data_IF_655198339253
#
_entry.id   IF_655198339253
#
_cell.length_a   1.000
_cell.length_b   1.000
_cell.length_c   1.000
_cell.angle_alpha   90.00
_cell.angle_beta   90.00
_cell.angle_gamma   90.00
#
_symmetry.space_group_name_H-M   'P 1'
#
loop_
_entity.id
_entity.type
_entity.pdbx_description
1 polymer ?
#
# COMPACT_ATOMS: atom_id res chain seq x y z
N UNK A 1 -19.53 -5.09 -1.91
CA UNK A 1 -18.25 -6.13 -3.08
C UNK A 1 -16.85 -5.03 -2.02
N UNK A 2 -15.72 -5.84 -2.07
CA UNK A 2 -14.51 -5.21 -2.30
C UNK A 2 -14.39 -4.32 -1.94
N UNK A 3 -14.46 -3.64 -3.52
CA UNK A 3 -13.87 -2.08 -3.90
C UNK A 3 -15.43 -1.43 -2.89
N UNK A 4 -16.24 -1.49 -2.57
CA UNK A 4 -17.04 -0.91 -1.66
C UNK A 4 -16.77 -0.53 -0.41
N UNK A 5 -15.69 -1.76 0.27
CA UNK A 5 -15.13 -2.13 1.45
C UNK A 5 -13.95 -1.23 2.15
N UNK A 6 -13.16 -1.15 0.78
CA UNK A 6 -11.97 -0.12 0.54
C UNK A 6 -12.60 1.33 -0.01
N UNK A 7 -13.57 1.94 0.09
CA UNK A 7 -14.15 3.11 0.06
C UNK A 7 -13.58 3.46 -1.99
N UNK A 8 -13.07 2.39 -2.75
CA UNK A 8 -13.52 2.66 -4.18
C UNK A 8 -12.14 2.44 -4.31
N UNK A 9 -10.96 2.10 -3.15
CA UNK A 9 -9.52 2.02 -3.40
C UNK A 9 -8.86 0.83 -4.11
N UNK A 10 -10.03 -0.25 -4.10
CA UNK A 10 -9.36 -1.44 -5.38
C UNK A 10 -9.48 -1.30 -6.37
N UNK A 11 -11.13 -0.77 -7.25
CA UNK A 11 -10.88 -0.44 -7.93
C UNK A 11 -9.55 1.24 -8.68
N UNK A 12 -9.39 1.97 -7.83
CA UNK A 12 -8.26 3.06 -8.02
C UNK A 12 -6.97 2.45 -8.04
N UNK A 13 -6.37 1.04 -7.58
CA UNK A 13 -5.32 0.55 -7.34
C UNK A 13 -5.13 -0.31 -8.49
N UNK A 14 -6.67 -0.66 -8.94
CA UNK A 14 -6.61 -1.52 -10.24
C UNK A 14 -6.06 -1.27 -11.69
N UNK A 15 -7.23 0.18 -11.91
CA UNK A 15 -7.56 1.13 -13.02
C UNK A 15 -6.53 1.21 -14.19
N UNK A 16 -5.60 1.70 -13.44
CA UNK A 16 -3.75 2.22 -14.17
C UNK A 16 -2.66 1.00 -14.06
N UNK A 17 -3.20 -0.33 -13.80
CA UNK A 17 -2.38 -1.48 -14.07
C UNK A 17 -2.61 -1.96 -15.21
N UNK A 18 -1.19 -1.48 -16.29
CA UNK A 18 -0.97 -1.07 -18.03
C UNK A 18 -2.52 -1.07 -18.43
N UNK A 19 -2.75 -2.04 -19.59
CA UNK A 19 -4.26 -1.98 -20.27
C UNK A 19 -5.14 -2.98 -19.90
N UNK A 20 -6.33 -2.95 -20.88
CA UNK A 20 -7.09 -3.70 -20.09
C UNK A 20 -6.89 -4.96 -20.57
N UNK A 21 -6.19 -5.58 -21.58
CA UNK A 21 -5.40 -6.58 -22.26
C UNK A 21 -5.35 -7.39 -21.39
N UNK A 22 -3.78 -6.52 -20.12
CA UNK A 22 -3.06 -7.17 -19.06
C UNK A 22 -4.05 -7.50 -18.62
N UNK A 23 -4.95 -6.83 -17.67
CA UNK A 23 -5.43 -7.35 -16.83
C UNK A 23 -6.97 -8.47 -16.82
N UNK A 24 -7.25 -8.25 -18.03
CA UNK A 24 -7.83 -9.40 -18.20
C UNK A 24 -7.25 -10.55 -17.77
N UNK A 25 -6.18 -11.23 -18.35
CA UNK A 25 -5.09 -12.34 -18.00
C UNK A 25 -4.54 -12.09 -16.33
N UNK A 26 -3.88 -10.77 -16.08
CA UNK A 26 -3.87 -11.12 -14.67
C UNK A 26 -4.53 -11.60 -13.47
N UNK A 27 -3.86 -12.16 -12.46
CA UNK A 27 -4.50 -12.52 -11.36
C UNK A 27 -3.69 -12.02 -10.19
N UNK A 28 -4.81 -12.02 -9.29
CA UNK A 28 -4.35 -11.00 -8.01
C UNK A 28 -3.21 -11.93 -6.99
N UNK A 29 -3.58 -13.32 -7.81
CA UNK A 29 -2.74 -14.12 -7.07
C UNK A 29 -1.16 -13.85 -7.33
N UNK A 30 -1.39 -13.73 -8.69
CA UNK A 30 0.41 -13.95 -9.66
C UNK A 30 1.02 -12.40 -8.91
N UNK A 31 0.12 -11.03 -8.92
CA UNK A 31 0.04 -9.89 -8.46
C UNK A 31 1.22 -9.77 -7.01
N UNK A 32 0.49 -10.51 -6.03
CA UNK A 32 0.60 -10.94 -4.68
C UNK A 32 2.19 -11.59 -4.61
N UNK A 33 1.96 -13.16 -5.52
CA UNK A 33 3.22 -13.87 -5.50
C UNK A 33 4.75 -13.08 -6.31
N UNK A 34 4.44 -12.48 -7.33
CA UNK A 34 5.55 -11.44 -7.78
C UNK A 34 6.34 -10.93 -6.82
N UNK A 35 5.66 -10.17 -5.24
CA UNK A 35 6.43 -9.31 -4.60
C UNK A 35 7.24 -8.15 -5.12
N UNK A 36 6.69 -7.47 -5.95
CA UNK A 36 7.06 -6.62 -7.16
C UNK A 36 7.40 -5.10 -6.17
N UNK A 37 7.79 -4.56 -5.79
CA UNK A 37 7.89 -3.02 -5.00
C UNK A 37 6.92 -2.23 -5.69
N UNK A 38 6.72 -2.06 -7.36
CA UNK A 38 5.73 -0.96 -7.35
C UNK A 38 4.31 -2.25 -7.85
N UNK A 39 4.19 -3.33 -7.34
CA UNK A 39 2.83 -3.80 -7.21
C UNK A 39 1.92 -2.80 -6.96
N UNK A 40 0.61 -2.02 -7.20
CA UNK A 40 -0.51 -1.74 -6.77
C UNK A 40 -1.42 -2.55 -5.87
N UNK A 41 -1.35 -3.74 -6.04
CA UNK A 41 -1.94 -5.01 -5.54
C UNK A 41 -1.72 -5.00 -3.74
N UNK A 42 -0.20 -5.62 -4.18
CA UNK A 42 0.33 -5.42 -2.65
C UNK A 42 0.31 -4.26 -2.05
N UNK A 43 0.35 -3.03 -2.41
CA UNK A 43 0.63 -2.18 -1.37
C UNK A 43 -1.01 -1.63 -0.98
N UNK A 44 -1.75 -1.82 -2.35
CA UNK A 44 -3.56 -1.79 -1.24
C UNK A 44 -3.22 -3.30 0.19
N UNK A 45 -3.48 -4.50 -0.34
CA UNK A 45 -3.10 -5.31 0.86
C UNK A 45 -2.82 -5.53 1.99
N UNK A 46 -1.09 -4.87 1.74
CA UNK A 46 -0.17 -4.19 2.86
C UNK A 46 -0.69 -3.48 3.76
N UNK A 47 -1.58 -2.13 3.09
CA UNK A 47 -2.43 -1.15 3.52
C UNK A 47 -3.40 -2.21 4.88
N UNK A 48 -4.32 -2.80 4.63
CA UNK A 48 -4.64 -3.58 5.23
C UNK A 48 -4.44 -4.80 5.88
N UNK A 49 -5.42 -5.30 7.29
CA UNK A 49 -5.38 -6.36 7.54
C UNK A 49 -5.57 -7.60 6.92
N UNK A 50 -4.59 -8.12 6.46
CA UNK A 50 -4.80 -9.08 5.25
C UNK A 50 -3.84 -10.29 5.54
N UNK A 51 -3.80 -11.29 4.55
CA UNK A 51 -3.14 -12.95 4.86
C UNK A 51 -3.04 -13.27 3.52
N UNK A 52 -2.25 -13.89 3.24
CA UNK A 52 -2.05 -15.16 2.34
C UNK A 52 -2.11 -16.58 3.05
N UNK A 53 -3.35 -17.42 2.40
CA UNK A 53 -2.93 -19.11 2.90
C UNK A 53 -2.30 -19.62 2.02
N UNK A 54 -1.26 -20.06 2.22
CA UNK A 54 -0.19 -20.83 1.48
C UNK A 54 -0.27 -22.45 1.71
N UNK A 55 -0.14 -23.13 0.66
CA UNK A 55 -0.88 -24.40 0.42
C UNK A 55 0.37 -25.06 1.50
N UNK A 56 1.65 -25.18 1.94
CA UNK A 56 1.96 -25.88 2.88
C UNK A 56 2.84 -24.96 3.90
N UNK A 57 3.10 -23.91 3.54
CA UNK A 57 3.28 -22.61 4.66
C UNK A 57 2.05 -21.69 6.11
N UNK A 58 1.03 -22.29 5.22
CA UNK A 58 -0.23 -21.83 6.29
C UNK A 58 -0.50 -20.34 5.60
N UNK A 59 -1.30 -19.99 6.95
CA UNK A 59 -1.58 -18.51 6.99
C UNK A 59 -0.19 -17.50 7.29
N UNK A 60 -0.24 -16.78 6.44
CA UNK A 60 1.11 -15.54 6.76
C UNK A 60 0.41 -14.29 6.41
N UNK A 61 0.58 -13.41 7.16
CA UNK A 61 0.40 -11.68 6.65
C UNK A 61 1.21 -11.09 5.56
N UNK A 62 0.32 -10.73 5.10
CA UNK A 62 0.92 -10.75 3.45
C UNK A 62 1.82 -9.54 3.58
N UNK A 63 2.23 -8.53 4.85
CA UNK A 63 3.14 -7.48 4.78
C UNK A 63 4.61 -8.93 5.06
N UNK A 64 4.53 -9.53 5.87
CA UNK A 64 5.54 -10.99 6.32
C UNK A 64 5.88 -11.66 5.05
N UNK A 65 5.10 -12.31 4.10
CA UNK A 65 4.97 -12.81 2.89
C UNK A 65 5.88 -11.93 1.95
N UNK A 66 5.16 -10.61 1.66
CA UNK A 66 6.16 -9.56 1.06
C UNK A 66 7.47 -9.31 1.20
N UNK A 67 7.65 -9.56 2.25
CA UNK A 67 9.44 -9.16 2.87
C UNK A 67 10.14 -10.96 2.51
N UNK A 68 9.75 -11.61 2.42
CA UNK A 68 10.43 -13.12 2.55
C UNK A 68 11.18 -13.57 0.98
N UNK A 69 12.08 -14.24 0.88
CA UNK A 69 12.52 -14.62 0.01
C UNK A 69 10.95 -15.22 -1.17
N UNK A 70 12.08 -15.57 -2.15
CA UNK A 70 10.63 -16.47 -3.14
C UNK A 70 10.76 -17.97 -2.26
N UNK A 71 9.49 -18.47 -2.34
CA UNK A 71 9.44 -20.13 -2.43
C UNK A 71 8.57 -20.87 -3.06
N UNK A 72 8.80 -22.12 -3.05
CA UNK A 72 7.96 -23.19 -4.05
C UNK A 72 6.88 -23.61 -3.05
N UNK A 73 5.77 -22.46 -3.54
CA UNK A 73 4.31 -22.45 -2.86
C UNK A 73 2.92 -21.94 -3.33
N UNK A 74 2.37 -22.02 -2.91
CA UNK A 74 1.19 -21.77 -3.93
C UNK A 74 0.28 -21.09 -2.86
N UNK A 75 -0.23 -20.04 -3.40
CA UNK A 75 -1.08 -18.69 -2.75
C UNK A 75 -2.51 -20.08 -2.95
N UNK A 76 -3.19 -19.92 -1.78
CA UNK A 76 -4.38 -21.00 -2.01
C UNK A 76 -5.36 -20.13 -1.89
N UNK A 77 -5.76 -18.73 -0.87
CA UNK A 77 -6.66 -17.84 -0.81
C UNK A 77 -5.75 -16.48 -0.31
N UNK A 78 -6.58 -15.26 -0.53
CA UNK A 78 -6.31 -13.98 -0.01
C UNK A 78 -7.08 -14.05 0.71
N UNK A 79 -6.81 -13.66 2.01
CA UNK A 79 -7.45 -13.48 3.50
C UNK A 79 -7.78 -11.88 3.63
N UNK A 80 -9.20 -11.27 4.05
CA UNK A 80 -8.68 -9.65 4.14
C UNK A 80 -9.55 -9.55 5.64
N UNK A 81 -9.11 -9.58 6.76
CA UNK A 81 -10.11 -9.28 7.65
C UNK A 81 -10.96 -8.52 7.58
N UNK A 82 -12.23 -8.25 7.77
CA UNK A 82 -12.82 -7.16 7.79
C UNK A 82 -13.52 -6.45 9.17
N UNK A 83 -12.91 -4.97 9.11
CA UNK A 83 -12.56 -4.35 10.11
C UNK A 83 -13.13 -2.80 9.45
N UNK A 84 -14.40 -2.05 10.12
CA UNK A 84 -14.39 -0.62 9.84
C UNK A 84 -13.24 -0.22 9.28
N UNK A 85 -13.56 0.30 8.42
CA UNK A 85 -11.75 1.03 7.42
C UNK A 85 -12.25 2.18 6.94
N UNK A 86 -11.35 3.18 7.06
CA UNK A 86 -11.35 4.22 5.97
C UNK A 86 -10.32 4.42 5.52
N UNK A 87 -10.16 4.19 3.92
CA UNK A 87 -8.67 3.93 2.99
C UNK A 87 -9.00 4.99 2.31
N UNK A 88 -7.77 4.80 1.84
CA UNK A 88 -7.20 6.08 0.62
C UNK A 88 -6.27 5.40 -0.25
N UNK A 89 -6.64 5.54 -1.47
CA UNK A 89 -5.02 4.77 -2.44
C UNK A 89 -4.76 5.74 -3.41
N UNK A 90 -3.97 6.18 -3.97
CA UNK A 90 -2.97 7.08 -4.62
C UNK A 90 -1.72 6.78 -5.58
N UNK A 91 -1.43 6.73 -6.44
CA UNK A 91 -0.55 6.02 -7.26
C UNK A 91 0.17 7.37 -8.10
N UNK A 92 1.33 7.68 -7.74
CA UNK A 92 1.85 8.95 -9.08
C UNK A 92 2.70 7.94 -10.51
N UNK A 93 2.31 8.34 -11.15
CA UNK A 93 2.80 7.90 -12.36
C UNK A 93 3.13 8.95 -13.47
N UNK A 94 4.35 8.51 -14.12
CA UNK A 94 4.70 9.65 -15.67
C UNK A 94 3.51 10.00 -16.44
N UNK A 95 3.40 8.62 -17.14
CA UNK A 95 2.41 7.96 -17.59
C UNK A 95 0.83 7.15 -16.99
N UNK A 96 -0.14 7.05 -17.92
CA UNK A 96 -1.34 6.84 -17.11
C UNK A 96 -1.20 5.11 -16.92
N UNK A 97 -0.12 4.38 -17.79
CA UNK A 97 -0.57 3.06 -17.62
C UNK A 97 1.36 2.74 -17.55
N UNK A 98 1.70 3.41 -17.05
CA UNK A 98 3.85 3.27 -16.66
C UNK A 98 3.54 2.70 -15.54
N UNK A 99 4.52 2.00 -15.05
CA UNK A 99 4.95 1.13 -13.38
C UNK A 99 5.26 2.82 -12.84
N UNK A 100 4.34 3.10 -11.31
CA UNK A 100 4.27 4.08 -10.51
C UNK A 100 5.81 4.23 -10.28
N UNK A 101 5.56 5.55 -10.20
CA UNK A 101 6.46 6.14 -9.13
C UNK A 101 6.94 6.36 -7.77
N UNK A 102 5.86 5.98 -7.09
CA UNK A 102 5.03 5.83 -5.64
C UNK A 102 4.33 5.33 -5.89
N UNK A 103 3.07 4.60 -5.25
CA UNK A 103 2.06 3.84 -4.69
C UNK A 103 1.93 4.20 -3.11
N UNK A 104 0.89 4.77 -2.69
CA UNK A 104 0.49 5.31 -1.68
C UNK A 104 -0.87 4.53 -1.03
N UNK A 105 -1.58 3.69 -0.21
CA UNK A 105 -2.53 3.43 0.31
C UNK A 105 -2.68 3.82 2.04
N UNK A 106 -3.11 4.75 2.40
CA UNK A 106 -3.72 5.20 3.70
C UNK A 106 -4.95 4.78 4.39
N UNK A 107 -4.80 4.32 5.30
CA UNK A 107 -5.35 3.42 6.82
C UNK A 107 -5.74 3.89 7.53
N UNK A 108 -6.84 3.93 7.61
CA UNK A 108 -7.23 4.48 9.36
C UNK A 108 -8.32 3.52 9.88
N UNK A 109 -8.10 2.81 10.85
CA UNK A 109 -9.06 1.23 11.16
C UNK A 109 -10.23 1.99 12.33
N UNK A 110 -11.35 2.31 11.95
CA UNK A 110 -12.37 3.00 12.51
C UNK A 110 -12.17 2.25 14.06
N UNK A 111 -12.50 3.16 15.11
CA UNK A 111 -12.59 2.48 16.89
C UNK A 111 -11.38 2.42 17.27
N UNK A 112 -10.19 1.86 16.56
CA UNK A 112 -8.81 0.79 17.45
C UNK A 112 -8.10 2.64 17.56
N UNK A 113 -8.35 3.42 17.00
CA UNK A 113 -7.35 4.86 16.62
C UNK A 113 -5.95 4.33 16.16
N UNK A 114 -5.97 3.49 15.28
CA UNK A 114 -4.78 2.72 14.55
C UNK A 114 -4.81 3.18 12.68
N UNK A 115 -3.77 4.02 13.07
CA UNK A 115 -3.68 4.81 11.81
C UNK A 115 -2.28 4.56 10.83
N UNK A 116 -2.55 3.78 9.48
CA UNK A 116 -1.25 3.58 9.07
C UNK A 116 -0.88 4.23 7.42
N UNK A 117 0.01 4.11 7.04
CA UNK A 117 0.50 4.23 5.92
C UNK A 117 1.53 3.52 5.28
N UNK A 118 0.81 2.75 3.56
CA UNK A 118 1.74 1.82 3.08
C UNK A 118 2.47 2.47 1.79
N UNK A 119 3.64 2.63 1.71
CA UNK A 119 4.50 2.99 0.19
C UNK A 119 4.95 1.88 -0.09
N UNK A 120 4.74 1.81 -1.72
CA UNK A 120 5.14 1.25 -2.20
C UNK A 120 6.05 1.86 -3.52
N UNK A 121 6.32 1.10 -4.70
CA UNK A 121 7.20 1.85 -5.78
C UNK A 121 8.74 2.44 -5.44
N UNK A 122 9.25 2.49 -4.10
CA UNK A 122 10.33 3.02 -3.45
C UNK A 122 11.51 2.70 -3.77
N UNK A 123 12.30 2.57 -4.66
CA UNK A 123 11.95 1.03 -5.52
C UNK A 123 11.96 0.11 -4.96
N UNK A 124 12.04 -0.10 -4.20
CA UNK A 124 12.09 -1.22 -2.50
C UNK A 124 10.85 -1.62 -2.54
N UNK A 125 10.63 -3.14 -1.77
CA UNK A 125 9.21 -3.31 -1.51
C UNK A 125 8.08 -2.24 -0.85
N UNK A 126 6.92 -2.45 -1.04
CA UNK A 126 5.82 -1.85 -0.14
C UNK A 126 6.03 -1.58 1.20
N UNK A 127 6.35 -0.77 2.19
CA UNK A 127 6.98 -0.52 3.61
C UNK A 127 5.18 -0.02 4.48
N UNK A 128 4.70 -0.03 5.63
CA UNK A 128 3.79 0.47 6.60
C UNK A 128 4.90 1.21 7.17
N UNK A 129 4.27 2.21 7.49
CA UNK A 129 4.87 3.30 8.22
C UNK A 129 3.76 3.31 9.47
N UNK A 130 3.50 3.13 10.43
CA UNK A 130 2.78 3.11 11.24
C UNK A 130 2.66 4.52 12.30
N UNK A 131 1.68 5.16 12.75
CA UNK A 131 1.52 5.62 13.85
C UNK A 131 1.92 5.72 15.33
N UNK A 132 3.37 5.10 15.40
CA UNK A 132 4.06 4.75 16.63
C UNK A 132 4.18 5.51 17.77
N UNK A 133 4.04 7.27 17.27
CA UNK A 133 3.91 8.17 18.62
C UNK A 133 2.47 8.56 19.00
N UNK A 134 1.49 7.85 17.70
CA UNK A 134 0.28 8.56 18.23
C UNK A 134 -0.17 9.48 17.97
N UNK A 135 0.55 10.39 16.82
CA UNK A 135 0.35 11.45 16.35
C UNK A 135 -1.03 11.61 16.32
N UNK A 136 -1.92 10.78 14.92
CA UNK A 136 -3.85 11.08 15.38
C UNK A 136 -3.98 10.56 16.33
N UNK A 137 -4.12 9.88 17.42
CA UNK A 137 -4.73 9.16 18.20
C UNK A 137 -5.52 10.32 18.71
N UNK A 138 -4.95 11.41 19.29
CA UNK A 138 -5.66 12.86 19.46
C UNK A 138 -6.45 12.99 18.39
N UNK A 139 -6.79 13.03 17.61
CA UNK A 139 -7.33 13.59 16.81
C UNK A 139 -7.10 13.70 14.96
N UNK A 140 -7.72 13.19 13.96
CA UNK A 140 -7.65 13.76 12.59
C UNK A 140 -7.78 14.79 12.32
N UNK A 141 -6.60 16.15 12.35
CA UNK A 141 -6.83 17.46 12.17
C UNK A 141 -5.44 17.69 11.71
N UNK A 142 -5.96 19.25 10.89
CA UNK A 142 -4.45 19.73 10.11
C UNK A 142 -3.36 19.76 10.49
N UNK A 143 -2.81 19.85 11.62
CA UNK A 143 -1.50 19.96 12.47
C UNK A 143 -0.79 18.73 12.93
N UNK A 144 -2.00 17.48 12.91
CA UNK A 144 -1.68 15.95 13.36
C UNK A 144 -1.26 15.47 12.17
N UNK A 145 -1.96 15.70 11.05
CA UNK A 145 -1.70 14.95 9.50
C UNK A 145 -0.56 15.98 9.29
N UNK A 146 -0.17 16.87 9.44
CA UNK A 146 1.19 18.04 9.01
C UNK A 146 2.11 16.86 9.62
N UNK A 147 2.01 16.71 10.56
CA UNK A 147 3.45 16.49 11.89
C UNK A 147 3.00 14.93 11.36
N UNK A 148 2.22 13.87 11.42
CA UNK A 148 2.27 12.65 10.66
C UNK A 148 3.08 12.22 9.29
N UNK A 149 2.88 12.95 8.23
CA UNK A 149 3.52 13.29 7.28
C UNK A 149 4.77 13.60 7.35
N UNK A 150 5.15 14.54 7.85
CA UNK A 150 6.69 14.75 8.56
C UNK A 150 7.31 13.49 8.94
N UNK A 151 6.93 12.76 9.70
CA UNK A 151 7.28 11.22 10.57
C UNK A 151 7.05 10.38 9.51
N UNK A 152 6.30 10.30 8.18
CA UNK A 152 6.33 9.30 7.19
C UNK A 152 7.77 9.85 6.48
N UNK A 153 8.11 10.95 6.04
CA UNK A 153 9.01 11.12 5.60
C UNK A 153 10.33 10.47 6.18
N UNK A 154 10.52 11.02 7.33
CA UNK A 154 11.69 10.98 8.01
C UNK A 154 11.86 9.45 8.50
N UNK A 155 10.89 8.20 8.20
CA UNK A 155 11.18 7.16 8.56
C UNK A 155 10.84 6.22 7.29
N UNK A 156 10.21 6.69 6.34
CA UNK A 156 10.32 5.88 4.96
C UNK A 156 11.74 6.20 4.27
N UNK A 157 12.65 4.71 4.11
CA UNK A 157 13.40 4.82 3.17
C UNK A 157 12.86 4.64 2.02
N UNK A 158 13.74 5.97 0.77
CA UNK A 158 13.29 5.99 -0.46
C UNK A 158 14.80 5.73 -1.47
N UNK A 159 14.76 5.09 -2.30
CA UNK A 159 15.58 5.08 -3.22
C UNK A 159 15.25 5.76 -4.85
N UNK A 160 17.04 5.48 -5.83
CA UNK A 160 16.89 6.57 -6.65
C UNK A 160 16.60 5.65 -7.77
N UNK A 161 15.85 5.55 -8.87
CA UNK A 161 15.80 5.03 -10.41
C UNK A 161 15.62 5.37 -11.90
N UNK A 162 15.63 4.78 -12.71
CA UNK A 162 15.25 5.94 -13.83
C UNK A 162 13.99 6.50 -13.53
N UNK A 163 12.95 6.37 -12.70
CA UNK A 163 11.59 7.32 -12.44
C UNK A 163 11.47 8.28 -11.77
N UNK A 164 12.59 8.59 -10.52
CA UNK A 164 12.69 9.01 -9.72
C UNK A 164 13.60 9.20 -8.84
N UNK A 165 13.93 10.33 -8.37
CA UNK A 165 15.14 10.33 -7.05
C UNK A 165 14.56 9.62 -5.72
N UNK A 166 15.30 9.65 -4.89
CA UNK A 166 15.21 9.00 -3.40
C UNK A 166 14.44 10.33 -2.61
N UNK A 167 15.01 11.61 -3.07
CA UNK A 167 14.20 12.96 -2.49
C UNK A 167 12.57 13.44 -3.14
N UNK A 168 12.58 13.38 -4.34
CA UNK A 168 11.55 13.58 -4.74
C UNK A 168 9.91 12.49 -4.33
N UNK A 169 10.72 10.84 -3.99
CA UNK A 169 9.91 10.07 -3.86
C UNK A 169 9.62 10.60 -2.39
N UNK A 170 10.67 10.91 -1.39
CA UNK A 170 10.32 11.30 0.07
C UNK A 170 8.99 12.64 0.00
N UNK A 171 9.11 13.49 -0.89
CA UNK A 171 8.62 14.70 -0.75
C UNK A 171 7.54 14.23 -1.17
N UNK A 172 7.10 13.22 -2.48
CA UNK A 172 5.89 12.81 -2.52
C UNK A 172 4.90 11.56 -1.43
N UNK A 173 6.06 11.07 -0.76
CA UNK A 173 5.38 10.23 0.70
C UNK A 173 4.99 11.31 1.46
N UNK A 174 5.20 12.51 1.51
CA UNK A 174 4.86 13.83 2.35
C UNK A 174 3.81 14.18 1.80
N UNK A 175 3.78 14.11 0.93
CA UNK A 175 2.13 14.94 0.26
C UNK A 175 1.00 13.95 -0.04
N UNK A 176 1.12 12.80 -0.12
CA UNK A 176 0.45 11.77 -0.48
C UNK A 176 -0.13 11.29 1.02
N UNK A 177 0.65 11.38 2.31
CA UNK A 177 0.18 11.27 3.41
C UNK A 177 -0.91 12.64 3.81
N UNK A 178 -0.33 13.64 3.97
CA UNK A 178 -1.02 14.57 4.27
C UNK A 178 -2.60 14.34 3.03
N UNK A 179 -2.46 14.27 2.23
CA UNK A 179 -4.10 13.98 1.22
C UNK A 179 -4.58 13.09 1.57
N UNK A 180 -4.04 11.97 1.99
CA UNK A 180 -4.92 10.39 3.08
C UNK A 180 -5.94 10.61 3.72
N UNK A 181 -5.85 11.88 5.02
CA UNK A 181 -5.88 12.09 6.08
C UNK A 181 -6.84 13.26 6.05
N UNK A 182 -7.08 14.14 4.68
CA UNK A 182 -7.66 15.08 4.51
C UNK A 182 -8.93 14.87 4.04
#
# INVERSE_FOLDING_TARGET
>A
GFNEYTNGCAKEALRHIVGVQFRNLATVGGSIYGRYGFSDVLTLLIGLDSYVELYKGGIVSIKEYAAQSYDRDIIVNIIVKKKPVKMFYEAVRITETDLPVLTCAGVGFSGAGEYNICIGARPGRAVIVEDKEGILRGGVNDEAIESFARYVKENLPTESNMRGSAEYRSHLAQELTTVSYT
#
